data_IF_565392991266
#
_entry.id   IF_565392991266
#
_cell.length_a   1.000
_cell.length_b   1.000
_cell.length_c   1.000
_cell.angle_alpha   90.00
_cell.angle_beta   90.00
_cell.angle_gamma   90.00
#
_symmetry.space_group_name_H-M   'P 1'
#
loop_
_entity.id
_entity.type
_entity.pdbx_description
1 polymer ?
#
# COMPACT_ATOMS: atom_id res chain seq x y z
N UNK A 1 8.49 -5.74 20.54
CA UNK A 1 8.95 -5.88 19.22
C UNK A 1 8.19 -4.99 18.75
N UNK A 2 8.46 -3.57 18.42
CA UNK A 2 8.09 -2.52 17.45
C UNK A 2 7.63 -3.01 15.93
N UNK A 3 6.71 -2.84 15.58
CA UNK A 3 6.10 -3.66 14.36
C UNK A 3 6.09 -2.00 13.83
N UNK A 4 7.16 -1.52 13.56
CA UNK A 4 7.56 -0.30 12.68
C UNK A 4 7.44 -0.57 10.86
N UNK A 5 7.22 -1.66 10.39
CA UNK A 5 7.00 -1.57 9.19
C UNK A 5 5.65 -2.27 9.03
N UNK A 6 4.96 -1.61 7.74
CA UNK A 6 3.09 -2.41 8.11
C UNK A 6 3.09 -2.11 6.26
N UNK A 7 3.41 -3.81 5.76
CA UNK A 7 2.92 -4.79 4.49
C UNK A 7 1.63 -4.45 4.17
N UNK A 8 1.13 -4.08 3.35
CA UNK A 8 -0.61 -4.36 2.73
C UNK A 8 -0.09 -5.09 1.14
N UNK A 9 -1.10 -6.24 1.52
CA UNK A 9 -1.08 -6.31 -0.23
C UNK A 9 -2.96 -6.96 -0.87
N UNK A 10 -3.72 -6.51 -1.81
CA UNK A 10 -4.34 -6.42 -2.26
C UNK A 10 -5.15 -7.18 -3.46
N UNK A 11 -6.00 -7.26 -3.65
CA UNK A 11 -6.67 -7.36 -5.10
C UNK A 11 -7.55 -5.64 -5.46
N UNK A 12 -7.67 -5.39 -6.48
CA UNK A 12 -7.85 -4.32 -7.37
C UNK A 12 -8.83 -4.61 -8.45
N UNK A 13 -9.66 -4.05 -8.78
CA UNK A 13 -10.70 -4.22 -9.95
C UNK A 13 -10.04 -3.43 -11.42
N UNK A 14 -9.21 -2.73 -11.18
CA UNK A 14 -8.34 -2.38 -12.08
C UNK A 14 -7.66 -1.50 -11.97
N UNK A 15 -5.91 -1.14 -11.96
CA UNK A 15 -4.86 -0.75 -12.14
C UNK A 15 -5.10 1.25 -11.50
N UNK A 16 -6.21 1.66 -12.19
CA UNK A 16 -6.10 3.04 -11.89
C UNK A 16 -6.89 3.49 -9.93
N UNK A 17 -7.13 1.92 -9.71
CA UNK A 17 -7.78 2.51 -8.64
C UNK A 17 -7.19 2.41 -7.45
N UNK A 18 -5.72 1.61 -7.30
CA UNK A 18 -4.96 1.69 -6.55
C UNK A 18 -3.94 2.77 -6.57
N UNK A 19 -3.78 4.11 -7.18
CA UNK A 19 -3.59 5.61 -6.58
C UNK A 19 -4.56 6.13 -5.88
N UNK A 20 -5.85 5.78 -6.30
CA UNK A 20 -6.86 6.86 -5.85
C UNK A 20 -6.94 6.22 -4.47
N UNK A 21 -6.98 4.73 -4.23
CA UNK A 21 -6.62 3.62 -2.70
C UNK A 21 -5.88 4.35 -2.00
N UNK A 22 -4.51 4.97 -2.40
CA UNK A 22 -3.19 5.24 -1.65
C UNK A 22 -3.32 6.62 -1.32
N UNK A 23 -3.84 7.29 -2.44
CA UNK A 23 -4.56 8.86 -1.99
C UNK A 23 -5.27 8.81 -0.62
N UNK A 24 -6.36 8.24 -0.49
CA UNK A 24 -7.23 8.07 0.38
C UNK A 24 -6.80 7.89 1.59
N UNK A 25 -5.23 6.37 1.62
CA UNK A 25 -4.77 5.93 2.82
C UNK A 25 -3.96 6.69 3.55
N UNK A 26 -3.52 8.00 2.44
CA UNK A 26 -2.76 8.52 3.11
C UNK A 26 -3.29 9.74 4.18
N UNK A 27 -4.96 9.71 4.39
CA UNK A 27 -5.67 10.33 5.05
C UNK A 27 -6.22 9.28 6.40
N UNK A 28 -6.09 8.05 6.14
CA UNK A 28 -6.13 6.83 7.61
C UNK A 28 -4.81 7.39 8.83
N UNK A 29 -5.78 7.59 9.51
CA UNK A 29 -4.90 7.68 11.22
C UNK A 29 -3.76 6.85 11.42
N UNK A 30 -3.75 5.81 11.13
CA UNK A 30 -3.09 4.65 11.10
C UNK A 30 -1.54 4.52 10.33
N UNK A 31 -1.41 5.78 9.51
CA UNK A 31 0.19 5.70 8.27
C UNK A 31 0.21 7.40 8.20
N UNK A 32 -0.48 8.22 9.36
CA UNK A 32 0.37 9.77 9.23
C UNK A 32 1.77 9.59 10.18
N UNK A 33 2.77 9.48 9.81
CA UNK A 33 4.03 9.17 10.26
C UNK A 33 5.06 8.17 9.48
N UNK A 34 4.23 7.68 8.43
CA UNK A 34 4.94 6.49 7.89
C UNK A 34 5.17 7.23 6.54
N UNK A 35 6.38 6.50 5.73
CA UNK A 35 7.49 6.66 4.23
C UNK A 35 7.01 5.66 3.64
N UNK A 36 6.44 5.44 2.49
CA UNK A 36 5.76 4.48 1.40
C UNK A 36 7.98 4.06 1.10
N UNK A 37 7.99 3.02 1.10
CA UNK A 37 9.09 2.24 0.80
C UNK A 37 8.94 1.43 -0.62
N UNK A 38 8.17 0.76 -0.79
CA UNK A 38 7.85 -0.19 -2.05
C UNK A 38 6.11 0.04 -2.39
N UNK A 39 5.52 0.29 -3.93
CA UNK A 39 5.15 -0.14 -4.38
C UNK A 39 4.95 -0.83 -5.38
N UNK A 40 4.26 -1.99 -5.58
CA UNK A 40 4.58 -3.05 -6.69
C UNK A 40 2.59 -3.18 -6.86
N UNK A 41 2.59 -2.91 -8.80
CA UNK A 41 1.33 -3.39 -9.22
C UNK A 41 1.50 -4.12 -10.16
N UNK A 42 1.12 -5.12 -10.14
CA UNK A 42 0.77 -6.43 -11.20
C UNK A 42 -0.64 -6.88 -11.51
N UNK A 43 -0.87 -8.23 -12.29
CA UNK A 43 -1.67 -8.58 -12.24
C UNK A 43 -1.41 -10.15 -11.97
N UNK A 44 -2.35 -11.14 -11.48
CA UNK A 44 -2.11 -12.84 -11.02
C UNK A 44 -2.99 -13.34 -12.17
N UNK A 45 -2.58 -14.42 -12.33
CA UNK A 45 -2.72 -15.33 -13.48
C UNK A 45 -4.22 -15.62 -14.10
N UNK A 46 -5.28 -15.07 -13.34
CA UNK A 46 -6.71 -14.41 -13.62
C UNK A 46 -6.55 -13.03 -14.04
N UNK A 47 -5.55 -12.70 -14.86
CA UNK A 47 -6.09 -11.00 -15.09
C UNK A 47 -6.27 -10.18 -13.42
N UNK A 48 -6.61 -10.63 -12.70
CA UNK A 48 -7.01 -9.53 -11.73
C UNK A 48 -5.92 -8.65 -11.06
N UNK A 49 -5.94 -7.72 -10.82
CA UNK A 49 -5.00 -6.65 -10.66
C UNK A 49 -4.43 -6.81 -9.41
N UNK A 50 -3.53 -7.12 -9.12
CA UNK A 50 -2.76 -7.06 -7.83
C UNK A 50 -2.03 -5.96 -6.95
N UNK A 51 -1.95 -5.91 -5.91
CA UNK A 51 -0.80 -4.43 -5.53
C UNK A 51 -0.18 -5.14 -4.63
N UNK A 52 1.04 -4.68 -3.71
CA UNK A 52 1.69 -4.90 -2.65
C UNK A 52 2.35 -3.49 -2.53
N UNK A 53 2.16 -3.25 -1.31
CA UNK A 53 2.41 -1.84 -0.10
C UNK A 53 3.43 -1.94 0.90
N UNK A 54 4.44 -1.54 0.61
CA UNK A 54 5.40 -1.90 2.24
C UNK A 54 5.45 -0.29 2.61
N UNK A 55 5.49 0.18 3.65
CA UNK A 55 5.61 1.40 4.45
C UNK A 55 6.13 1.07 5.95
N UNK A 56 7.28 2.08 5.67
CA UNK A 56 8.05 2.08 7.29
C UNK A 56 7.68 3.65 7.92
N UNK A 57 7.70 3.32 8.88
CA UNK A 57 7.27 4.17 10.07
C UNK A 57 8.41 5.49 9.90
N UNK A 58 8.15 6.64 9.77
CA UNK A 58 9.56 7.72 9.96
C UNK A 58 10.24 7.32 11.20
N UNK A 59 11.25 7.56 11.53
CA UNK A 59 12.46 7.21 12.48
C UNK A 59 12.71 8.44 12.64
N UNK A 60 11.88 9.27 14.26
CA UNK A 60 12.07 11.29 13.87
C UNK A 60 13.23 11.02 14.59
#
# INVERSE_FOLDING_TARGET
MTHDTLDMSGLARNANVVPNWIGQFKNELNLVGRSFEKLKIGRNDQDVVTFELSTRRESK
#
